data_IF_178736291119
#
_entry.id   IF_178736291119
#
_cell.length_a   1.000
_cell.length_b   1.000
_cell.length_c   1.000
_cell.angle_alpha   90.00
_cell.angle_beta   90.00
_cell.angle_gamma   90.00
#
_symmetry.space_group_name_H-M   'P 1'
#
loop_
_entity.id
_entity.type
_entity.pdbx_description
1 polymer ?
#
# COMPACT_ATOMS: atom_id res chain seq x y z
N UNK A 1 2.37 35.15 -23.79
CA UNK A 1 1.15 34.46 -22.92
C UNK A 1 0.76 32.89 -23.34
N UNK A 2 0.44 32.98 -24.28
CA UNK A 2 -0.50 31.48 -24.87
C UNK A 2 0.79 30.84 -24.42
N UNK A 3 1.85 30.92 -24.58
CA UNK A 3 2.78 29.61 -24.33
C UNK A 3 3.17 28.91 -23.14
N UNK A 4 3.05 29.82 -22.32
CA UNK A 4 2.72 29.82 -20.75
C UNK A 4 1.30 28.58 -20.20
N UNK A 5 0.53 29.13 -21.07
CA UNK A 5 -1.02 28.83 -20.51
C UNK A 5 -0.92 27.00 -21.37
N UNK A 6 -0.50 27.02 -22.29
CA UNK A 6 -0.47 25.74 -23.17
C UNK A 6 0.48 24.78 -22.40
N UNK A 7 1.84 25.42 -21.81
CA UNK A 7 2.50 24.53 -21.24
C UNK A 7 2.13 24.00 -20.15
N UNK A 8 1.07 25.00 -19.07
CA UNK A 8 0.19 24.47 -17.99
C UNK A 8 -0.47 23.55 -17.58
N UNK A 9 -1.57 23.62 -19.52
CA UNK A 9 -2.62 23.35 -19.69
C UNK A 9 -2.09 21.53 -19.82
N UNK A 10 -1.03 21.34 -20.81
CA UNK A 10 -0.39 20.46 -21.33
C UNK A 10 0.41 19.57 -20.05
N UNK A 11 0.95 19.95 -18.94
CA UNK A 11 0.92 19.39 -17.85
C UNK A 11 0.55 19.04 -16.81
N UNK A 12 -0.66 19.87 -16.58
CA UNK A 12 -2.36 19.11 -15.74
C UNK A 12 -2.91 18.04 -16.44
N UNK A 13 -2.87 18.18 -17.78
CA UNK A 13 -3.10 17.14 -18.58
C UNK A 13 -2.41 15.57 -18.07
N UNK A 14 -1.23 15.68 -18.59
CA UNK A 14 0.13 14.67 -18.45
C UNK A 14 -0.31 13.96 -16.96
N UNK A 15 0.03 14.95 -15.81
CA UNK A 15 -0.52 14.76 -14.46
C UNK A 15 -2.01 13.83 -14.29
N UNK A 16 -2.77 14.13 -14.93
CA UNK A 16 -4.17 13.61 -14.60
C UNK A 16 -4.11 12.41 -16.08
N UNK A 17 -3.58 11.84 -16.65
CA UNK A 17 -3.43 10.88 -17.25
C UNK A 17 -2.32 9.95 -16.45
N UNK A 18 -1.09 10.77 -15.99
CA UNK A 18 -0.44 9.37 -15.40
C UNK A 18 -1.13 9.08 -14.38
N UNK A 19 -1.75 9.87 -13.77
CA UNK A 19 -2.48 8.97 -12.44
C UNK A 19 -3.74 7.91 -12.44
N UNK A 20 -4.38 8.45 -13.48
CA UNK A 20 -5.24 7.59 -14.74
C UNK A 20 -5.17 6.35 -15.09
N UNK A 21 -3.84 6.20 -15.56
CA UNK A 21 -3.03 5.00 -16.00
C UNK A 21 -2.50 3.94 -15.02
N UNK A 22 -2.08 4.97 -13.83
CA UNK A 22 -1.22 4.05 -13.29
C UNK A 22 -2.66 3.14 -12.16
N UNK A 23 -3.91 3.57 -11.91
CA UNK A 23 -4.60 2.67 -11.08
C UNK A 23 -5.53 2.32 -12.12
N UNK A 24 -5.64 2.47 -13.39
CA UNK A 24 -6.30 1.47 -14.41
C UNK A 24 -5.36 0.44 -14.37
N UNK A 25 -3.70 0.55 -14.37
CA UNK A 25 -3.34 -0.73 -14.10
C UNK A 25 -3.08 -1.38 -12.97
N UNK A 26 -3.14 -0.74 -11.85
CA UNK A 26 -3.37 -1.66 -10.87
C UNK A 26 -4.84 -2.31 -10.85
N UNK A 27 -5.44 -1.91 -11.20
CA UNK A 27 -7.18 -2.79 -11.04
C UNK A 27 -7.24 -3.75 -11.72
N UNK A 28 -6.52 -3.61 -13.03
CA UNK A 28 -6.42 -4.90 -13.93
C UNK A 28 -5.75 -6.02 -13.61
N UNK A 29 -4.56 -5.20 -12.85
CA UNK A 29 -3.26 -6.92 -12.24
C UNK A 29 -4.07 -7.23 -10.87
N UNK A 30 -5.17 -6.34 -10.40
CA UNK A 30 -5.97 -6.92 -9.14
C UNK A 30 -7.64 -7.84 -9.80
N UNK A 31 -7.91 -7.49 -10.74
CA UNK A 31 -8.96 -8.08 -10.95
C UNK A 31 -8.73 -9.21 -10.72
N UNK A 32 -8.41 -10.46 -10.53
CA UNK A 32 -8.74 -11.88 -9.69
C UNK A 32 -9.25 -11.19 -8.18
N UNK A 33 -8.83 -10.57 -7.81
CA UNK A 33 -9.75 -10.13 -6.26
C UNK A 33 -10.99 -9.23 -6.42
N UNK A 34 -10.99 -8.65 -7.48
CA UNK A 34 -12.37 -7.79 -8.00
C UNK A 34 -13.16 -9.25 -8.36
N UNK A 35 -13.14 -9.92 -9.30
CA UNK A 35 -13.64 -11.10 -9.29
C UNK A 35 -14.20 -12.30 -8.30
N UNK A 36 -13.31 -12.30 -6.78
CA UNK A 36 -13.16 -13.05 -5.67
C UNK A 36 -14.03 -12.19 -5.23
N UNK A 37 -14.11 -10.95 -4.69
CA UNK A 37 -15.21 -10.29 -4.34
C UNK A 37 -16.76 -10.27 -4.78
N UNK A 38 -16.91 -10.09 -6.23
CA UNK A 38 -18.36 -10.58 -6.33
C UNK A 38 -18.75 -12.08 -6.81
N UNK A 39 -18.19 -12.68 -7.00
CA UNK A 39 -18.08 -14.29 -7.08
C UNK A 39 -18.45 -14.97 -5.55
N UNK A 40 -17.39 -14.78 -4.88
CA UNK A 40 -17.63 -15.64 -3.74
C UNK A 40 -18.10 -14.76 -2.29
N UNK A 41 -18.99 -15.14 -1.24
CA UNK A 41 -18.89 -14.41 0.12
C UNK A 41 -18.18 -14.73 0.57
N UNK A 42 -18.14 -13.94 1.13
CA UNK A 42 -16.93 -13.46 2.55
C UNK A 42 -17.05 -14.89 3.77
N UNK A 43 -16.41 -15.92 3.81
CA UNK A 43 -17.04 -17.04 4.55
C UNK A 43 -15.31 -17.70 4.68
N UNK A 44 -15.21 -17.96 5.93
CA UNK A 44 -14.13 -19.39 6.18
C UNK A 44 -14.24 -20.29 5.10
N UNK A 45 -14.92 -21.07 4.48
CA UNK A 45 -15.25 -21.96 3.46
C UNK A 45 -13.92 -20.96 1.85
N UNK A 46 -14.45 -19.77 1.71
CA UNK A 46 -14.23 -18.79 0.44
C UNK A 46 -12.51 -18.34 0.85
N UNK A 47 -12.43 -18.58 2.55
CA UNK A 47 -11.10 -17.88 2.81
C UNK A 47 -9.64 -18.25 1.49
N UNK A 48 -9.23 -19.38 1.20
CA UNK A 48 -8.26 -19.20 0.48
C UNK A 48 -8.59 -18.87 -1.09
N UNK A 49 -9.65 -18.59 -1.56
CA UNK A 49 -9.72 -17.42 -2.92
C UNK A 49 -8.95 -15.79 -2.65
N UNK A 50 -9.56 -15.31 -1.34
CA UNK A 50 -8.87 -14.01 -0.82
C UNK A 50 -7.60 -14.03 -0.71
N UNK A 51 -7.32 -15.18 0.30
CA UNK A 51 -5.64 -15.42 0.39
C UNK A 51 -5.01 -14.84 -0.80
N UNK A 52 -5.00 -15.86 -1.96
CA UNK A 52 -4.49 -16.10 -3.02
C UNK A 52 -4.44 -15.07 -3.63
N UNK A 53 -5.64 -13.94 -3.88
CA UNK A 53 -5.77 -12.83 -4.80
C UNK A 53 -5.34 -11.61 -3.70
N UNK A 54 -5.44 -11.68 -2.61
CA UNK A 54 -4.81 -11.00 -1.66
C UNK A 54 -2.80 -10.94 -1.90
N UNK A 55 -2.76 -12.21 -1.88
CA UNK A 55 -1.25 -11.85 -2.43
C UNK A 55 -0.22 -11.27 -3.59
N UNK A 56 -1.66 -11.42 -4.42
CA UNK A 56 -0.94 -10.71 -6.08
C UNK A 56 -1.14 -9.40 -5.97
N UNK A 57 -2.04 -8.89 -4.79
CA UNK A 57 -2.26 -7.29 -4.53
C UNK A 57 -1.06 -6.77 -4.39
N UNK A 58 0.00 -7.20 -3.21
CA UNK A 58 0.70 -6.82 -2.89
C UNK A 58 2.45 -6.50 -3.85
N UNK A 59 2.48 -6.80 -4.78
CA UNK A 59 3.30 -6.47 -6.09
C UNK A 59 2.85 -5.53 -7.08
N UNK A 60 0.78 -5.44 -6.89
CA UNK A 60 0.73 -4.09 -7.75
C UNK A 60 0.30 -2.99 -6.95
N UNK A 61 0.53 -3.09 -5.56
CA UNK A 61 0.99 -1.51 -4.67
C UNK A 61 2.05 -1.10 -4.82
N UNK A 62 3.46 -2.25 -5.04
CA UNK A 62 4.46 -2.13 -5.07
C UNK A 62 4.51 -1.33 -6.51
N UNK A 63 4.19 -1.72 -7.48
CA UNK A 63 4.09 -0.51 -8.81
C UNK A 63 3.58 0.21 -8.56
N UNK A 64 2.44 0.88 -8.02
CA UNK A 64 1.99 1.99 -7.91
C UNK A 64 2.77 2.81 -7.06
N UNK A 65 3.34 2.33 -6.17
CA UNK A 65 4.65 3.13 -5.31
C UNK A 65 5.56 3.61 -6.30
N UNK A 66 5.87 2.55 -6.76
CA UNK A 66 7.56 2.53 -7.80
C UNK A 66 6.88 4.07 -8.37
N UNK A 67 5.84 3.91 -9.47
CA UNK A 67 5.44 4.65 -10.61
C UNK A 67 5.41 6.25 -9.82
N UNK A 68 4.81 6.34 -8.52
CA UNK A 68 4.19 7.26 -8.47
C UNK A 68 5.41 8.18 -7.40
N UNK A 69 6.88 7.42 -7.29
CA UNK A 69 8.23 7.73 -6.52
C UNK A 69 8.71 8.25 -7.99
N UNK A 70 8.59 7.38 -9.25
CA UNK A 70 9.59 7.99 -10.58
C UNK A 70 8.69 8.90 -10.94
N UNK A 71 7.40 9.20 -10.57
CA UNK A 71 6.75 10.46 -10.69
C UNK A 71 7.55 12.04 -10.59
N UNK A 72 7.37 11.64 -8.87
CA UNK A 72 7.76 12.37 -8.18
C UNK A 72 9.40 12.91 -8.50
N UNK A 73 10.25 12.22 -9.14
CA UNK A 73 11.69 12.78 -9.20
C UNK A 73 11.62 13.02 -10.79
N UNK A 74 11.07 12.26 -11.94
CA UNK A 74 11.50 13.17 -13.32
C UNK A 74 9.69 14.03 -13.60
N UNK A 75 8.71 14.10 -12.96
CA UNK A 75 7.79 15.28 -13.26
C UNK A 75 6.89 14.43 -14.32
N UNK A 76 7.67 13.76 -15.61
CA UNK A 76 7.01 13.33 -16.61
C UNK A 76 7.48 11.93 -16.78
N UNK A 77 6.19 11.20 -16.76
CA UNK A 77 6.84 9.21 -17.21
C UNK A 77 5.76 9.27 -17.85
N UNK A 78 6.21 7.68 -18.89
CA UNK A 78 5.48 6.75 -19.39
C UNK A 78 4.67 5.88 -18.31
N UNK A 79 3.67 6.37 -17.93
CA UNK A 79 2.80 5.56 -16.42
C UNK A 79 2.91 4.18 -16.68
N UNK A 80 2.36 3.83 -17.61
CA UNK A 80 2.29 2.23 -18.18
C UNK A 80 3.81 1.38 -18.07
N UNK A 81 4.62 1.58 -19.11
CA UNK A 81 6.26 1.49 -18.26
C UNK A 81 6.50 1.27 -17.18
N UNK A 82 5.83 2.79 -16.08
CA UNK A 82 6.78 2.93 -14.79
C UNK A 82 6.25 2.11 -14.45
N UNK A 83 4.81 1.18 -14.29
CA UNK A 83 3.89 0.36 -13.27
C UNK A 83 4.48 -0.91 -13.43
N UNK A 84 4.60 -1.04 -14.93
CA UNK A 84 5.12 -2.72 -15.33
C UNK A 84 6.81 -2.98 -14.74
N UNK A 85 7.70 -2.07 -15.26
CA UNK A 85 8.76 -2.10 -14.62
C UNK A 85 9.00 -1.93 -13.05
N UNK A 86 8.25 -1.77 -12.40
CA UNK A 86 7.62 -1.82 -10.80
C UNK A 86 7.57 -2.84 -10.60
N UNK A 87 6.59 -3.53 -11.28
CA UNK A 87 5.93 -4.42 -11.18
C UNK A 87 6.64 -5.74 -10.91
N UNK A 88 7.60 -5.82 -12.24
CA UNK A 88 8.36 -6.94 -12.60
C UNK A 88 9.51 -6.52 -11.44
N UNK A 89 10.33 -5.66 -11.44
CA UNK A 89 11.27 -5.64 -10.72
C UNK A 89 11.47 -5.97 -9.11
N UNK A 90 9.92 -5.22 -8.70
CA UNK A 90 9.91 -5.77 -7.35
C UNK A 90 8.72 -6.65 -6.86
N UNK A 91 8.37 -7.86 -7.72
CA UNK A 91 7.23 -8.56 -7.74
C UNK A 91 7.99 -10.05 -6.85
N UNK A 92 9.16 -10.06 -6.50
CA UNK A 92 9.45 -11.01 -5.48
C UNK A 92 9.35 -10.40 -4.00
N UNK A 93 10.38 -9.15 -3.96
CA UNK A 93 10.33 -8.65 -2.68
C UNK A 93 8.68 -7.98 -2.18
N UNK A 94 7.86 -7.66 -2.68
CA UNK A 94 6.65 -7.43 -2.90
C UNK A 94 5.79 -9.00 -2.18
N UNK A 95 5.63 -10.24 -3.12
CA UNK A 95 4.87 -11.14 -2.68
C UNK A 95 5.64 -11.73 -1.91
N UNK A 96 7.09 -11.80 -1.44
CA UNK A 96 7.43 -12.11 0.06
C UNK A 96 6.93 -11.54 1.18
N UNK A 97 7.05 -10.45 0.69
CA UNK A 97 6.51 -9.09 2.11
C UNK A 97 5.03 -9.52 2.30
N UNK A 98 4.11 -9.60 1.05
CA UNK A 98 2.78 -9.65 1.08
C UNK A 98 2.28 -11.50 2.12
N UNK A 99 3.17 -12.15 1.32
CA UNK A 99 3.01 -13.64 2.63
C UNK A 99 3.52 -13.22 3.80
N UNK A 100 4.54 -12.65 4.41
CA UNK A 100 4.64 -12.60 5.46
C UNK A 100 3.41 -11.45 6.33
N UNK A 101 2.67 -10.22 5.33
CA UNK A 101 1.94 -9.91 5.85
C UNK A 101 0.41 -10.65 6.29
N UNK A 102 0.44 -11.93 5.51
CA UNK A 102 -1.15 -12.64 5.36
C UNK A 102 -0.64 -13.58 7.07
N UNK A 103 0.85 -14.11 6.61
CA UNK A 103 0.49 -15.31 7.91
C UNK A 103 0.22 -13.98 8.87
N UNK A 104 1.16 -13.09 9.51
CA UNK A 104 1.00 -12.37 10.46
C UNK A 104 -0.70 -12.05 10.75
N UNK A 105 -0.89 -11.56 10.08
CA UNK A 105 -2.63 -10.89 10.39
C UNK A 105 -3.51 -12.33 10.65
N UNK A 106 -3.46 -13.24 9.89
CA UNK A 106 -4.18 -14.65 9.69
C UNK A 106 -3.64 -15.91 11.44
N UNK A 107 -2.44 -15.55 12.24
CA UNK A 107 -2.10 -15.79 13.30
C UNK A 107 -2.72 -14.68 14.32
N UNK A 108 -2.64 -13.35 14.46
CA UNK A 108 -3.55 -12.40 14.93
C UNK A 108 -5.18 -12.73 14.83
N UNK A 109 -5.49 -12.89 13.52
CA UNK A 109 -7.04 -12.91 13.84
C UNK A 109 -7.54 -14.15 14.24
N UNK A 110 -6.79 -15.41 14.27
CA UNK A 110 -7.27 -16.66 14.64
C UNK A 110 -7.21 -16.58 16.24
N UNK A 111 -5.73 -15.64 17.12
CA UNK A 111 -5.86 -15.49 18.44
C UNK A 111 -7.22 -14.63 19.27
N UNK A 112 -7.20 -13.48 18.12
CA UNK A 112 -8.79 -13.00 18.51
C UNK A 112 -10.09 -14.06 18.62
N UNK A 113 -10.28 -14.93 17.53
CA UNK A 113 -11.05 -15.27 17.48
C UNK A 113 -11.28 -16.70 18.64
N UNK A 114 -10.33 -17.06 18.87
CA UNK A 114 -10.46 -17.89 19.98
C UNK A 114 -10.02 -17.76 21.33
N UNK A 115 -9.93 -16.64 21.46
CA UNK A 115 -9.91 -16.29 22.43
C UNK A 115 -10.93 -15.48 23.03
N UNK A 116 -12.08 -15.04 22.21
CA UNK A 116 -13.65 -14.59 22.36
C UNK A 116 -14.05 -15.06 23.54
N UNK A 117 -14.26 -16.58 23.23
CA UNK A 117 -14.78 -17.97 24.30
C UNK A 117 -14.27 -17.58 25.41
N UNK A 118 -13.02 -17.61 26.12
CA UNK A 118 -12.34 -17.76 27.26
C UNK A 118 -12.24 -15.93 28.29
N UNK A 119 -13.26 -16.19 28.79
CA UNK A 119 -13.90 -15.30 29.77
C UNK A 119 -12.58 -14.40 30.38
N UNK A 120 -11.93 -15.00 31.12
CA UNK A 120 -10.47 -14.58 31.89
C UNK A 120 -9.75 -13.84 31.30
N UNK A 121 -9.08 -14.48 30.13
CA UNK A 121 -7.42 -14.33 29.51
C UNK A 121 -8.15 -13.31 28.49
N UNK A 122 -9.04 -13.20 28.01
CA UNK A 122 -10.01 -12.15 27.04
C UNK A 122 -9.47 -11.29 27.21
N UNK A 123 -9.80 -10.32 28.28
CA UNK A 123 -9.69 -8.90 28.74
C UNK A 123 -8.70 -8.26 28.58
N UNK A 124 -6.70 -8.77 28.76
CA UNK A 124 -5.70 -8.19 28.29
C UNK A 124 -5.50 -8.82 26.89
N UNK A 125 -5.73 -10.13 26.64
CA UNK A 125 -5.26 -10.24 25.17
C UNK A 125 -5.99 -9.95 24.16
N UNK A 126 -7.10 -9.61 24.37
CA UNK A 126 -7.80 -9.28 23.17
C UNK A 126 -7.14 -8.05 22.66
N UNK A 127 -7.51 -6.65 23.57
CA UNK A 127 -6.71 -5.35 23.20
C UNK A 127 -5.61 -5.25 22.70
N UNK A 128 -4.43 -6.35 23.21
CA UNK A 128 -3.19 -6.73 22.59
C UNK A 128 -3.21 -7.11 21.24
N UNK A 129 -4.04 -7.76 20.71
CA UNK A 129 -4.14 -8.77 20.00
C UNK A 129 -4.84 -6.98 18.53
N UNK A 130 -5.80 -6.70 18.74
CA UNK A 130 -6.04 -5.66 18.10
C UNK A 130 -4.75 -4.33 17.83
N UNK A 131 -4.02 -4.05 19.29
CA UNK A 131 -3.16 -3.26 18.83
C UNK A 131 -2.07 -3.49 17.81
N UNK A 132 -1.44 -5.14 17.83
CA UNK A 132 -0.94 -5.32 17.34
C UNK A 132 -1.00 -5.47 15.55
N UNK A 133 -2.20 -5.88 15.43
CA UNK A 133 -3.18 -6.32 14.19
C UNK A 133 -2.62 -4.56 13.38
N UNK A 134 -3.45 -3.94 14.51
CA UNK A 134 -3.16 -2.17 13.54
C UNK A 134 -1.88 -1.56 13.27
N UNK A 135 -0.56 -2.20 14.46
CA UNK A 135 0.93 -2.22 14.25
C UNK A 135 1.25 -2.74 12.78
N UNK A 136 0.66 -3.91 12.56
CA UNK A 136 1.68 -4.74 11.04
C UNK A 136 0.80 -4.04 10.25
N UNK A 137 -0.80 -3.72 10.34
CA UNK A 137 -1.02 -2.63 8.84
C UNK A 137 -0.89 -1.04 8.64
N UNK A 138 -0.41 -0.89 9.64
CA UNK A 138 0.34 0.74 9.80
C UNK A 138 2.34 0.20 9.30
N UNK A 139 2.62 -0.42 9.36
CA UNK A 139 3.86 -0.83 9.01
C UNK A 139 4.02 -0.64 7.31
N UNK A 140 3.13 -0.96 7.09
CA UNK A 140 3.04 -0.98 5.19
C UNK A 140 2.61 0.51 4.75
N UNK A 141 2.86 1.47 5.51
CA UNK A 141 3.01 2.88 5.49
C UNK A 141 4.35 3.45 4.75
N UNK A 142 5.41 2.85 5.61
CA UNK A 142 6.88 2.45 5.32
C UNK A 142 7.52 1.28 4.75
N UNK A 143 6.69 0.40 4.69
CA UNK A 143 7.67 -0.76 4.25
C UNK A 143 7.35 -0.71 2.69
N UNK A 144 6.08 -0.62 1.59
CA UNK A 144 6.33 -0.26 0.44
C UNK A 144 7.00 0.91 0.16
N UNK A 145 7.14 2.44 0.55
CA UNK A 145 8.17 3.05 -0.19
C UNK A 145 9.55 2.46 0.29
N UNK A 146 9.76 2.11 1.25
CA UNK A 146 10.87 1.42 1.29
C UNK A 146 11.50 0.29 0.48
N UNK A 147 10.88 -0.61 0.74
CA UNK A 147 10.98 -1.93 -0.45
C UNK A 147 10.55 -1.71 -2.09
N UNK A 148 10.45 -0.32 -2.18
CA UNK A 148 10.80 -0.01 -3.93
C UNK A 148 11.99 0.48 -4.48
N UNK A 149 12.53 1.34 -3.32
CA UNK A 149 13.51 2.83 -3.59
C UNK A 149 14.66 1.56 -3.53
N UNK A 150 15.03 0.43 -2.27
CA UNK A 150 16.03 0.13 -2.00
C UNK A 150 15.84 -1.66 -1.97
N UNK A 151 17.17 -2.23 -1.97
CA UNK A 151 16.96 -3.71 -2.61
C UNK A 151 17.78 -4.82 -1.28
N UNK A 152 16.63 -4.39 -0.29
CA UNK A 152 17.28 -4.81 1.20
C UNK A 152 16.07 -6.39 1.20
N UNK A 153 16.64 -7.03 2.40
CA UNK A 153 16.34 -8.19 2.26
C UNK A 153 14.79 -8.09 3.30
N UNK A 154 14.40 -9.23 3.42
CA UNK A 154 12.51 -9.49 4.19
C UNK A 154 13.27 -8.76 5.88
N UNK A 155 13.63 -9.58 6.20
CA UNK A 155 14.19 -9.27 8.11
C UNK A 155 14.31 -7.43 7.95
N UNK A 156 15.26 -7.53 7.20
CA UNK A 156 15.80 -5.57 7.39
C UNK A 156 14.55 -4.65 7.00
N UNK A 157 13.50 -5.40 6.12
CA UNK A 157 12.44 -4.28 5.89
C UNK A 157 11.69 -3.97 6.73
N UNK A 158 11.31 -5.33 7.70
CA UNK A 158 10.54 -5.30 8.55
C UNK A 158 10.89 -4.62 9.70
N UNK A 159 12.34 -4.54 9.62
CA UNK A 159 12.74 -3.66 11.07
C UNK A 159 13.20 -2.25 11.01
N UNK A 160 13.38 -2.13 9.64
CA UNK A 160 13.46 -0.58 9.01
C UNK A 160 12.27 0.41 9.30
N UNK A 161 10.92 -0.60 8.41
CA UNK A 161 9.83 -0.24 8.50
C UNK A 161 9.37 0.32 10.13
N UNK A 162 9.45 -0.83 10.92
CA UNK A 162 8.71 -0.63 12.79
C UNK A 162 9.67 0.33 13.20
N UNK A 163 11.24 0.60 12.72
CA UNK A 163 11.74 1.74 13.66
C UNK A 163 11.57 2.95 12.94
N UNK A 164 11.26 3.47 11.65
CA UNK A 164 10.86 4.60 10.63
C UNK A 164 9.31 4.67 11.70
N UNK A 165 8.56 4.30 11.69
CA UNK A 165 7.05 4.20 12.35
C UNK A 165 7.20 5.03 13.75
N UNK A 166 8.06 4.60 14.60
CA UNK A 166 8.37 5.29 15.52
C UNK A 166 8.74 6.56 15.87
N UNK A 167 10.01 6.87 14.64
CA UNK A 167 11.19 7.87 14.54
C UNK A 167 10.65 8.68 13.94
N UNK A 168 9.84 8.70 13.26
CA UNK A 168 8.98 9.75 12.18
C UNK A 168 8.06 9.82 12.47
N UNK A 169 7.01 9.03 13.33
CA UNK A 169 5.86 9.89 14.41
C UNK A 169 4.75 11.16 13.51
N UNK A 170 5.34 12.16 13.66
CA UNK A 170 4.71 13.23 13.13
C UNK A 170 4.44 12.94 11.18
N UNK A 171 5.44 12.64 10.41
CA UNK A 171 4.69 11.87 9.16
C UNK A 171 3.71 10.73 9.31
N UNK A 172 4.03 9.89 9.73
CA UNK A 172 3.23 8.35 10.61
C UNK A 172 1.77 9.29 10.74
N UNK A 173 1.49 10.02 11.37
CA UNK A 173 -0.06 10.75 11.24
C UNK A 173 -0.19 11.28 10.62
N UNK A 174 0.19 12.11 9.30
CA UNK A 174 -0.03 12.79 8.19
C UNK A 174 -0.48 11.80 7.56
N UNK A 175 0.27 11.03 7.31
CA UNK A 175 -0.15 9.76 6.09
C UNK A 175 -1.26 8.89 6.84
N UNK A 176 -1.18 8.23 7.59
CA UNK A 176 -2.51 8.00 8.79
C UNK A 176 -3.61 8.71 8.68
N UNK A 177 -3.56 9.97 8.50
CA UNK A 177 -4.79 10.99 8.42
C UNK A 177 -5.41 10.84 6.91
N UNK A 178 -4.11 11.05 5.84
CA UNK A 178 -4.65 10.75 4.45
C UNK A 178 -5.55 8.84 4.25
N UNK A 179 -4.79 8.86 4.85
CA UNK A 179 -5.31 6.71 4.43
C UNK A 179 -6.81 6.21 4.90
N UNK A 180 -6.77 6.79 6.79
CA UNK A 180 -8.22 6.98 7.06
C UNK A 180 -9.25 7.62 6.09
N UNK A 181 -8.95 8.75 5.47
CA UNK A 181 -9.60 10.02 5.09
C UNK A 181 -10.06 9.04 3.55
N UNK A 182 -9.01 8.02 2.91
CA UNK A 182 -9.36 7.78 1.73
C UNK A 182 -10.11 6.08 2.18
N UNK A 183 -10.03 5.59 3.11
CA UNK A 183 -10.87 4.30 3.62
C UNK A 183 -12.25 4.84 4.11
N UNK A 184 -12.85 6.03 4.58
CA UNK A 184 -13.81 6.57 4.53
C UNK A 184 -14.70 6.87 3.54
N UNK A 185 -14.16 7.73 2.73
CA UNK A 185 -14.86 7.77 1.09
C UNK A 185 -14.72 6.83 0.59
N UNK A 186 -13.75 5.95 0.71
CA UNK A 186 -14.36 4.48 -0.07
C UNK A 186 -15.70 3.75 0.40
N UNK A 187 -16.30 4.09 1.59
CA UNK A 187 -17.41 3.39 2.14
C UNK A 187 -18.51 4.62 1.32
N UNK A 188 -17.98 5.49 1.37
CA UNK A 188 -19.07 6.33 0.40
C UNK A 188 -19.27 6.70 -0.94
N UNK A 189 -18.21 6.13 -1.49
CA UNK A 189 -17.97 6.93 -2.76
C UNK A 189 -17.15 5.22 -3.45
N UNK A 190 -17.08 4.07 -3.56
CA UNK A 190 -16.74 3.17 -3.74
C UNK A 190 -15.80 2.83 -5.16
N UNK A 191 -17.16 3.35 -6.08
CA UNK A 191 -16.59 3.37 -7.43
C UNK A 191 -15.20 4.79 -7.40
N UNK A 192 -15.60 6.07 -6.93
CA UNK A 192 -15.01 7.05 -7.72
C UNK A 192 -13.51 6.83 -6.67
N UNK A 193 -13.75 6.43 -5.50
CA UNK A 193 -12.61 6.17 -4.74
C UNK A 193 -11.34 5.16 -5.21
N UNK A 194 -12.04 3.91 -5.79
CA UNK A 194 -11.05 2.94 -6.79
C UNK A 194 -10.51 3.54 -7.96
N UNK A 195 -10.92 4.60 -8.81
CA UNK A 195 -10.75 5.14 -9.67
C UNK A 195 -9.44 6.08 -9.20
N UNK A 196 -8.71 6.42 -8.10
CA UNK A 196 -7.62 7.28 -7.71
C UNK A 196 -6.89 6.61 -6.69
N UNK A 197 -7.45 6.20 -5.72
CA UNK A 197 -7.04 5.81 -4.56
C UNK A 197 -5.39 4.92 -4.76
N UNK A 198 -5.48 3.86 -6.25
CA UNK A 198 -3.97 3.38 -6.21
C UNK A 198 -2.89 4.27 -6.89
N UNK A 199 -3.39 5.41 -7.07
CA UNK A 199 -2.32 6.47 -7.69
C UNK A 199 -2.42 7.31 -6.65
N UNK A 200 -3.14 8.02 -6.10
CA UNK A 200 -2.79 9.45 -5.26
C UNK A 200 -2.52 9.06 -3.77
N UNK A 201 -3.16 7.72 -3.20
CA UNK A 201 -2.50 8.01 -1.86
C UNK A 201 -0.89 7.41 -1.51
N UNK A 202 -0.65 6.14 -2.33
CA UNK A 202 0.80 6.06 -2.91
C UNK A 202 1.67 7.36 -3.33
N UNK A 203 1.40 8.08 -3.92
CA UNK A 203 1.82 9.50 -4.24
C UNK A 203 1.87 10.52 -2.90
N UNK A 204 1.20 10.84 -2.39
CA UNK A 204 0.96 11.38 -1.32
C UNK A 204 1.94 10.49 0.06
N UNK A 205 2.09 9.71 -0.07
CA UNK A 205 3.53 8.84 1.22
C UNK A 205 4.39 9.41 0.58
N UNK A 206 4.51 8.71 -0.65
CA UNK A 206 6.10 9.12 -1.57
C UNK A 206 6.61 10.25 -1.55
N UNK A 207 5.50 11.53 -1.67
CA UNK A 207 5.71 13.10 -1.45
C UNK A 207 6.62 13.10 0.17
N UNK A 208 5.54 12.82 1.29
CA UNK A 208 5.58 12.91 2.37
C UNK A 208 6.62 12.05 2.86
N UNK A 209 7.40 11.13 2.47
CA UNK A 209 8.38 10.46 2.90
C UNK A 209 9.55 10.44 2.30
N UNK A 210 10.04 11.72 1.09
CA UNK A 210 10.90 11.68 0.06
C UNK A 210 12.08 12.08 0.87
N UNK A 211 12.21 12.97 2.05
CA UNK A 211 13.44 13.29 2.62
C UNK A 211 13.87 12.12 3.73
N UNK A 212 12.55 11.34 4.34
CA UNK A 212 12.91 9.96 5.10
C UNK A 212 13.93 9.13 4.08
N UNK A 213 13.16 9.21 3.13
CA UNK A 213 14.06 7.85 2.24
C UNK A 213 15.70 8.25 1.66
N UNK A 214 15.93 9.09 1.13
CA UNK A 214 17.73 9.72 1.58
C UNK A 214 18.18 9.43 2.50
N UNK A 215 17.53 9.49 3.89
CA UNK A 215 18.25 9.85 4.99
C UNK A 215 18.45 8.06 5.37
N UNK A 216 17.64 7.30 5.15
CA UNK A 216 17.38 5.48 4.76
C UNK A 216 18.88 4.83 4.09
N UNK A 217 18.74 5.78 3.25
CA UNK A 217 19.80 4.97 1.93
C UNK A 217 21.05 5.98 2.41
N UNK A 218 21.19 6.96 2.71
CA UNK A 218 22.45 7.23 3.87
C UNK A 218 23.43 5.91 4.73
N UNK A 219 21.86 5.43 5.68
CA UNK A 219 22.10 4.41 6.58
C UNK A 219 22.70 3.20 6.62
N UNK A 220 21.86 2.71 5.11
CA UNK A 220 21.86 1.08 4.86
C UNK A 220 22.28 1.12 3.60
#
# INVERSE_FOLDING_TARGET
>A
MKDFTDKLYYRVINTALTFFMINFWFLVTNSLLIFTFFTFELSTANAIFYIISLLLTAPAIAASFFAMGKFLEDGDINATQAFFNGYKKNFKSAFNYGVSQIILISVLSFNYISLRESVNLSRLIIPLTIILLIGVLLTNLYAFPILVRYNITLKNLWVISIISFYKYWPKTLINLFFTLSFILLFFQYPIIISLVIASVLPYIIMYNFRNILIKIGETY
#
